data_IF_148031234531
#
_entry.id   IF_148031234531
#
_cell.length_a   1.000
_cell.length_b   1.000
_cell.length_c   1.000
_cell.angle_alpha   90.00
_cell.angle_beta   90.00
_cell.angle_gamma   90.00
#
_symmetry.space_group_name_H-M   'P 1'
#
loop_
_entity.id
_entity.type
_entity.pdbx_description
1 polymer ?
#
# COMPACT_ATOMS: atom_id res chain seq x y z
N UNK A 1 30.16 12.72 19.91
CA UNK A 1 28.56 12.61 19.87
C UNK A 1 28.78 12.20 18.44
N UNK A 2 28.28 11.20 18.28
CA UNK A 2 27.81 10.78 16.58
C UNK A 2 27.09 11.40 16.41
N UNK A 3 27.32 12.30 15.04
CA UNK A 3 26.18 13.35 14.99
C UNK A 3 24.95 12.80 13.76
N UNK A 4 24.30 11.97 14.18
CA UNK A 4 23.23 11.01 13.77
C UNK A 4 22.30 11.95 12.65
N UNK A 5 22.04 11.56 11.68
CA UNK A 5 21.30 12.23 10.50
C UNK A 5 20.09 12.68 11.28
N UNK A 6 19.46 14.10 11.00
CA UNK A 6 18.15 13.97 11.46
C UNK A 6 17.23 13.97 10.45
N UNK A 7 15.98 13.34 10.56
CA UNK A 7 14.76 12.87 9.44
C UNK A 7 13.82 12.97 10.32
N UNK A 8 13.44 13.59 9.25
CA UNK A 8 11.98 14.07 9.24
C UNK A 8 10.25 13.49 8.14
N UNK A 9 9.51 13.00 8.90
CA UNK A 9 8.25 12.50 8.17
C UNK A 9 7.59 13.44 7.91
N UNK A 10 6.82 13.86 6.99
CA UNK A 10 5.82 14.85 6.50
C UNK A 10 5.17 14.32 5.84
N UNK A 11 3.72 13.87 6.15
CA UNK A 11 2.76 13.79 6.11
C UNK A 11 1.20 13.95 6.79
N UNK A 12 -0.34 13.87 5.89
CA UNK A 12 -1.56 14.35 6.70
C UNK A 12 -1.72 13.09 7.11
N UNK A 13 -1.67 12.79 8.45
CA UNK A 13 -1.45 11.89 8.98
C UNK A 13 -3.03 10.94 9.25
N UNK A 14 -4.33 11.89 8.31
CA UNK A 14 -5.78 11.35 8.75
C UNK A 14 -6.05 10.82 7.46
N UNK A 15 -4.80 10.30 6.18
CA UNK A 15 -4.81 10.25 5.45
C UNK A 15 -5.39 8.29 5.31
N UNK A 16 -6.82 7.77 5.03
CA UNK A 16 -7.13 6.84 5.11
C UNK A 16 -6.61 6.06 4.29
N UNK A 17 -6.63 4.26 5.33
CA UNK A 17 -5.77 3.23 4.77
C UNK A 17 -4.59 3.23 4.75
N UNK A 18 -3.45 3.15 3.36
CA UNK A 18 -2.49 2.45 3.20
C UNK A 18 -1.31 3.24 3.59
N UNK A 19 -1.52 4.90 3.01
CA UNK A 19 -0.24 5.52 3.34
C UNK A 19 -0.16 5.92 4.59
N UNK A 20 -1.21 6.16 5.86
CA UNK A 20 -0.79 6.35 7.46
C UNK A 20 -0.57 4.98 7.81
N UNK A 21 -1.13 3.98 7.23
CA UNK A 21 -0.40 2.69 7.83
C UNK A 21 0.84 2.12 6.99
N UNK A 22 0.81 2.45 6.00
CA UNK A 22 2.32 2.09 5.78
C UNK A 22 3.70 3.04 6.51
N UNK A 23 3.08 4.13 6.51
CA UNK A 23 4.12 5.07 7.81
C UNK A 23 4.34 4.51 9.28
N UNK A 24 3.44 4.38 9.60
CA UNK A 24 3.34 3.68 10.86
C UNK A 24 4.50 1.87 11.01
N UNK A 25 3.91 1.74 9.91
CA UNK A 25 5.22 0.17 9.91
C UNK A 25 6.29 0.67 10.28
N UNK A 26 6.83 1.91 8.58
CA UNK A 26 8.36 2.69 8.48
C UNK A 26 9.00 3.11 10.34
N UNK A 27 8.07 3.86 10.46
CA UNK A 27 7.93 4.44 12.04
C UNK A 27 9.21 3.44 12.90
N UNK A 28 8.06 2.41 12.94
CA UNK A 28 8.54 1.21 13.85
C UNK A 28 9.36 0.50 13.62
N UNK A 29 9.34 0.50 12.15
CA UNK A 29 10.83 -0.60 11.89
C UNK A 29 12.37 0.34 11.75
N UNK A 30 11.83 2.12 11.34
CA UNK A 30 12.87 2.95 11.95
C UNK A 30 13.44 3.21 12.96
N UNK A 31 12.56 3.11 14.03
CA UNK A 31 12.76 3.49 15.49
C UNK A 31 13.98 3.04 15.95
N UNK A 32 14.36 1.46 15.92
CA UNK A 32 15.76 1.24 16.25
C UNK A 32 17.12 1.68 15.92
N UNK A 33 16.94 2.56 14.38
CA UNK A 33 17.85 2.61 14.05
C UNK A 33 18.13 4.41 13.88
N UNK A 34 17.06 5.00 13.88
CA UNK A 34 17.22 6.47 13.94
C UNK A 34 15.95 6.98 15.28
N UNK A 35 16.08 8.35 15.87
CA UNK A 35 14.73 9.05 16.63
C UNK A 35 14.40 10.24 15.37
N UNK A 36 13.07 9.36 14.48
CA UNK A 36 12.90 10.45 12.83
C UNK A 36 12.00 11.50 14.44
N UNK A 37 12.13 12.65 13.23
CA UNK A 37 10.60 13.60 13.65
C UNK A 37 9.68 13.46 12.82
N UNK A 38 8.10 13.28 13.19
CA UNK A 38 7.01 13.43 12.31
C UNK A 38 6.40 14.86 12.53
N UNK A 39 6.16 15.37 11.37
CA UNK A 39 5.58 16.33 11.18
C UNK A 39 4.04 16.21 10.50
N UNK A 40 3.19 16.20 11.11
CA UNK A 40 1.53 16.46 10.39
C UNK A 40 1.24 17.83 10.28
N UNK A 41 0.97 17.19 8.73
CA UNK A 41 0.06 18.43 7.77
C UNK A 41 -1.29 18.41 7.98
N UNK A 42 -1.99 19.45 8.30
CA UNK A 42 -3.48 19.86 8.00
C UNK A 42 -3.53 20.13 6.48
N UNK A 43 -3.83 18.97 5.56
CA UNK A 43 -4.34 19.51 3.93
C UNK A 43 -6.09 19.44 4.05
N UNK A 44 -6.69 20.14 3.27
CA UNK A 44 -8.01 20.03 1.98
C UNK A 44 -8.52 18.96 2.40
N UNK A 45 -7.87 17.76 1.55
CA UNK A 45 -8.05 16.67 1.41
C UNK A 45 -8.86 15.69 2.40
N UNK A 46 -8.21 15.86 3.71
CA UNK A 46 -8.95 15.30 5.00
C UNK A 46 -9.61 16.19 6.05
N UNK A 47 -10.14 17.19 5.27
CA UNK A 47 -10.61 18.15 6.03
C UNK A 47 -12.12 17.33 6.84
N UNK A 48 -12.57 17.65 8.20
CA UNK A 48 -13.89 16.64 8.85
C UNK A 48 -12.80 14.91 9.16
N UNK A 49 -11.89 14.68 8.58
CA UNK A 49 -11.25 13.33 9.32
C UNK A 49 -10.23 13.03 10.29
N UNK A 50 -10.84 11.92 11.43
CA UNK A 50 -9.99 11.55 12.19
C UNK A 50 -8.59 11.26 11.85
N UNK A 51 -7.31 11.20 12.85
CA UNK A 51 -6.43 10.19 12.33
C UNK A 51 -6.54 9.05 12.54
N UNK A 52 -5.50 8.25 11.84
CA UNK A 52 -5.30 7.05 11.57
C UNK A 52 -5.25 6.58 13.09
N UNK A 53 -5.35 5.50 13.37
CA UNK A 53 -5.62 5.02 14.53
C UNK A 53 -4.08 4.49 14.34
N UNK A 54 -3.62 3.67 13.61
CA UNK A 54 -2.48 2.51 13.03
C UNK A 54 -0.98 3.57 13.42
N UNK A 55 -1.57 5.05 12.82
CA UNK A 55 -0.28 5.65 13.06
C UNK A 55 -0.27 6.37 14.49
N UNK A 56 -1.36 7.25 14.97
CA UNK A 56 -1.34 6.88 16.39
C UNK A 56 -0.48 6.29 17.24
N UNK A 57 -1.24 4.66 17.31
CA UNK A 57 -0.34 3.68 18.12
C UNK A 57 0.67 3.75 17.90
N UNK A 58 1.60 4.00 16.70
CA UNK A 58 2.63 3.57 16.23
C UNK A 58 3.46 4.63 16.73
N UNK A 59 2.98 6.17 16.50
CA UNK A 59 4.11 7.28 17.21
C UNK A 59 3.74 7.28 19.16
N UNK A 60 2.84 6.42 19.52
CA UNK A 60 3.15 6.06 20.67
C UNK A 60 3.75 5.17 21.04
N UNK A 61 3.85 4.23 20.57
CA UNK A 61 4.49 3.13 21.25
C UNK A 61 6.26 3.70 20.93
N UNK A 62 6.76 4.39 19.88
CA UNK A 62 7.74 4.81 19.67
C UNK A 62 8.60 6.14 20.45
N UNK A 63 7.22 6.53 21.41
CA UNK A 63 7.81 7.61 22.27
C UNK A 63 7.60 9.19 21.50
N UNK A 64 6.92 9.10 20.51
CA UNK A 64 7.21 10.54 19.14
C UNK A 64 6.28 11.05 19.15
N UNK A 65 6.09 12.63 19.72
CA UNK A 65 5.04 13.37 19.43
C UNK A 65 5.02 13.80 18.07
N UNK A 66 3.99 13.85 17.38
CA UNK A 66 3.91 14.73 16.09
C UNK A 66 3.53 16.28 16.11
N UNK A 67 4.56 16.95 15.34
CA UNK A 67 4.85 17.94 15.10
C UNK A 67 3.61 19.02 14.17
N UNK A 68 2.54 19.44 14.37
CA UNK A 68 1.29 19.70 13.85
C UNK A 68 1.86 21.31 13.11
N UNK A 69 1.43 21.00 12.19
CA UNK A 69 1.53 22.16 11.03
C UNK A 69 2.79 23.34 11.11
N UNK A 70 3.74 22.87 11.31
CA UNK A 70 4.67 23.52 11.27
C UNK A 70 5.67 24.63 10.52
N UNK A 71 5.80 26.01 10.83
CA UNK A 71 6.00 26.80 9.93
C UNK A 71 7.05 26.34 9.04
N UNK A 72 8.09 25.86 9.38
CA UNK A 72 9.46 25.60 9.38
C UNK A 72 10.28 23.75 9.65
N UNK A 73 10.17 23.39 8.77
CA UNK A 73 10.89 21.81 8.64
C UNK A 73 11.74 21.48 8.48
N UNK A 74 12.96 21.56 9.27
CA UNK A 74 14.79 21.44 8.67
C UNK A 74 15.07 20.32 9.34
N UNK A 75 15.85 19.63 8.18
CA UNK A 75 16.37 18.43 8.75
C UNK A 75 17.45 17.62 7.63
N UNK A 76 18.04 16.84 7.99
CA UNK A 76 19.24 16.08 6.85
C UNK A 76 18.53 15.64 5.95
N UNK A 77 17.34 14.74 6.11
CA UNK A 77 16.58 14.06 5.39
C UNK A 77 14.99 14.25 5.59
N UNK A 78 13.93 14.74 4.79
CA UNK A 78 12.69 14.84 4.52
C UNK A 78 12.10 14.11 3.65
N UNK A 79 11.50 12.95 4.22
CA UNK A 79 10.59 12.17 3.62
C UNK A 79 9.01 12.21 3.37
N UNK A 80 8.69 13.01 2.85
CA UNK A 80 7.42 13.80 2.33
C UNK A 80 6.31 12.37 1.84
N UNK A 81 5.57 12.04 2.66
CA UNK A 81 4.53 10.60 2.01
C UNK A 81 3.15 11.20 1.29
N UNK A 82 3.37 10.81 0.27
CA UNK A 82 2.09 10.84 -0.67
C UNK A 82 1.60 12.34 -1.13
N UNK A 83 2.25 12.89 -1.91
CA UNK A 83 1.80 14.13 -2.88
C UNK A 83 0.45 14.49 -2.92
N UNK A 84 -0.30 13.50 -2.94
CA UNK A 84 -1.59 13.57 -3.05
C UNK A 84 -2.52 14.23 -2.47
N UNK A 85 -2.39 14.42 -1.08
CA UNK A 85 -2.87 15.19 0.37
C UNK A 85 -2.98 16.74 -0.43
N UNK A 86 -2.20 17.10 -1.39
CA UNK A 86 -2.02 18.52 -1.70
C UNK A 86 -3.10 19.13 -2.84
N UNK A 87 -4.14 18.17 -3.34
CA UNK A 87 -4.42 18.07 -4.60
C UNK A 87 -5.40 18.94 -5.05
N UNK A 88 -5.95 19.43 -3.38
CA UNK A 88 -6.75 20.50 -3.16
C UNK A 88 -6.33 21.87 -2.81
N UNK A 89 -5.24 22.15 -2.34
CA UNK A 89 -4.28 23.02 -1.37
C UNK A 89 -4.37 24.29 -2.72
N UNK A 90 -3.77 25.15 -1.82
CA UNK A 90 -2.56 26.13 -2.87
C UNK A 90 -1.27 26.18 -2.95
N UNK A 91 -0.86 25.94 -1.87
CA UNK A 91 0.82 25.77 -1.40
C UNK A 91 1.11 25.04 -0.57
N UNK A 92 2.18 24.53 -0.22
CA UNK A 92 2.76 23.18 0.86
C UNK A 92 2.38 24.34 2.22
N UNK A 93 1.98 25.56 2.38
CA UNK A 93 1.63 26.29 3.75
C UNK A 93 3.04 25.76 4.66
N UNK A 94 4.10 25.52 4.45
CA UNK A 94 5.04 25.16 5.13
C UNK A 94 6.36 25.16 4.67
N UNK A 95 7.82 25.64 5.06
CA UNK A 95 8.72 25.78 4.47
C UNK A 95 10.04 24.22 4.49
N UNK A 96 10.28 23.90 3.97
CA UNK A 96 11.09 22.72 4.20
C UNK A 96 12.37 22.74 3.72
N UNK A 97 13.56 22.99 4.27
CA UNK A 97 14.97 23.35 4.47
C UNK A 97 15.50 21.62 4.71
N UNK A 98 16.02 21.29 3.31
CA UNK A 98 16.85 19.49 3.53
C UNK A 98 18.34 19.62 2.85
N UNK A 99 18.74 18.66 3.24
CA UNK A 99 20.11 17.91 2.36
C UNK A 99 19.30 17.56 1.24
N UNK A 100 18.73 16.33 1.94
CA UNK A 100 17.64 15.23 0.46
C UNK A 100 16.09 15.30 0.94
N UNK A 101 14.96 15.37 0.11
CA UNK A 101 13.69 15.70 0.03
C UNK A 101 13.42 14.54 -0.74
N UNK A 102 12.87 13.59 0.23
CA UNK A 102 12.43 12.06 -0.93
C UNK A 102 10.81 12.37 -0.70
N UNK A 103 10.00 11.89 -1.67
CA UNK A 103 8.88 12.37 -1.93
C UNK A 103 8.08 10.99 -2.07
N UNK A 104 7.13 10.15 -1.50
CA UNK A 104 6.80 8.86 -1.48
C UNK A 104 5.60 8.78 -2.40
N UNK A 105 5.53 8.07 -3.51
CA UNK A 105 4.44 8.06 -3.91
C UNK A 105 3.54 7.02 -3.56
N UNK A 106 2.74 6.95 -2.62
CA UNK A 106 1.80 5.97 -2.68
C UNK A 106 0.33 6.14 -3.47
N UNK A 107 0.34 6.99 -4.45
CA UNK A 107 -0.82 7.13 -5.51
C UNK A 107 -0.35 6.68 -6.65
N UNK A 108 -0.91 5.87 -7.63
CA UNK A 108 -0.13 6.30 -9.17
C UNK A 108 -0.49 7.25 -9.26
N UNK A 109 0.62 7.89 -10.16
CA UNK A 109 0.60 9.28 -11.16
C UNK A 109 -0.49 9.06 -12.08
N UNK A 110 -0.89 7.77 -13.04
CA UNK A 110 -1.52 7.69 -14.13
C UNK A 110 -2.24 6.42 -13.93
N UNK A 111 -3.73 6.50 -13.74
CA UNK A 111 -4.33 5.14 -14.16
C UNK A 111 -4.62 4.42 -15.71
N UNK A 112 -4.82 2.84 -15.42
CA UNK A 112 -5.48 2.79 -16.58
C UNK A 112 -6.45 4.03 -17.78
N UNK A 113 -4.95 3.84 -19.00
CA UNK A 113 -5.92 4.35 -19.80
C UNK A 113 -5.46 5.61 -19.69
N UNK A 114 -4.27 5.96 -19.00
CA UNK A 114 -3.14 7.20 -19.27
C UNK A 114 -3.60 8.62 -18.04
N UNK A 115 -4.95 8.47 -17.98
CA UNK A 115 -5.24 9.78 -17.16
C UNK A 115 -4.77 9.89 -16.00
N UNK A 116 -4.21 10.98 -15.60
CA UNK A 116 -3.97 11.49 -14.36
C UNK A 116 -4.49 10.63 -13.00
N UNK A 117 -3.81 10.60 -12.11
CA UNK A 117 -4.62 9.93 -10.76
C UNK A 117 -5.35 11.14 -9.94
N UNK A 118 -4.73 12.14 -9.79
CA UNK A 118 -4.58 13.55 -9.48
C UNK A 118 -3.98 14.32 -9.79
N UNK A 119 -3.86 15.99 -9.14
CA UNK A 119 -3.52 16.77 -9.87
C UNK A 119 -1.82 16.80 -9.27
N UNK A 120 -1.19 15.66 -10.58
CA UNK A 120 0.63 15.51 -10.09
C UNK A 120 0.98 16.69 -10.21
N UNK A 121 1.30 17.77 -11.25
CA UNK A 121 1.66 18.68 -11.81
C UNK A 121 1.89 19.76 -10.84
N UNK A 122 0.56 20.47 -10.39
CA UNK A 122 0.57 20.88 -9.37
C UNK A 122 0.77 20.39 -7.70
N UNK A 123 0.93 19.34 -7.70
CA UNK A 123 1.44 18.98 -6.25
C UNK A 123 2.84 18.66 -6.16
N UNK A 124 3.47 18.46 -6.91
CA UNK A 124 4.80 18.58 -7.15
C UNK A 124 5.14 19.97 -7.10
N UNK A 125 4.54 20.94 -8.18
CA UNK A 125 4.97 22.31 -7.97
C UNK A 125 4.44 22.85 -6.47
N UNK A 126 3.85 22.78 -5.93
CA UNK A 126 3.24 23.18 -4.26
C UNK A 126 4.46 22.97 -3.38
N UNK A 127 5.13 21.15 -3.52
CA UNK A 127 6.21 20.61 -3.03
C UNK A 127 7.55 21.29 -3.12
N UNK A 128 7.49 21.94 -4.83
CA UNK A 128 8.76 22.53 -5.14
C UNK A 128 9.16 23.86 -4.66
N UNK A 129 7.90 24.95 -4.38
CA UNK A 129 7.97 26.11 -3.91
C UNK A 129 8.21 26.09 -2.69
N UNK A 130 7.99 25.34 -1.66
CA UNK A 130 7.73 25.02 -0.30
C UNK A 130 8.92 24.30 0.25
N UNK A 131 9.82 24.20 -0.94
CA UNK A 131 11.51 23.35 -0.44
C UNK A 131 12.39 23.85 -1.21
N UNK A 132 13.60 24.02 -0.03
CA UNK A 132 14.73 24.24 -0.48
C UNK A 132 15.72 22.94 0.00
N UNK A 133 15.91 21.81 -1.18
CA UNK A 133 16.53 21.05 -0.93
C UNK A 133 17.75 20.85 -1.98
N UNK A 134 18.68 20.23 -1.35
CA UNK A 134 20.05 19.63 -2.70
C UNK A 134 19.66 19.20 -3.77
N UNK A 135 18.77 18.03 -3.26
CA UNK A 135 18.58 16.58 -4.15
C UNK A 135 16.90 16.69 -3.44
N UNK A 136 16.20 16.21 -4.51
CA UNK A 136 14.99 15.98 -4.85
C UNK A 136 14.83 14.56 -5.27
N UNK A 137 13.56 13.65 -4.94
CA UNK A 137 13.70 12.57 -5.54
C UNK A 137 12.25 11.95 -5.51
N UNK A 138 11.85 11.74 -6.10
CA UNK A 138 10.50 10.82 -6.73
C UNK A 138 10.82 9.18 -6.05
N UNK A 139 9.89 8.62 -5.27
CA UNK A 139 10.63 7.61 -4.45
C UNK A 139 8.92 6.32 -4.35
N UNK A 140 8.75 5.72 -5.81
CA UNK A 140 7.23 4.68 -5.97
C UNK A 140 7.56 3.68 -5.28
N UNK A 141 6.23 3.72 -4.27
CA UNK A 141 5.77 2.17 -3.71
C UNK A 141 6.17 0.53 -4.19
N UNK A 142 6.16 0.66 -5.92
CA UNK A 142 5.98 -0.83 -6.63
C UNK A 142 6.48 -0.83 -7.69
N UNK A 143 6.99 -1.55 -8.25
CA UNK A 143 7.10 -1.83 -9.87
C UNK A 143 5.96 -1.43 -10.43
N UNK A 144 5.13 -1.34 -10.23
CA UNK A 144 3.94 -0.96 -11.55
C UNK A 144 3.84 0.57 -10.89
N UNK A 145 3.96 1.10 -10.03
CA UNK A 145 3.46 2.66 -9.25
C UNK A 145 4.64 3.50 -10.23
N UNK A 146 6.43 2.95 -10.03
CA UNK A 146 7.58 3.10 -10.95
C UNK A 146 6.64 3.16 -11.95
N UNK A 147 6.01 2.05 -12.91
CA UNK A 147 5.86 2.62 -14.40
C UNK A 147 4.96 3.41 -14.57
N UNK A 148 4.15 3.59 -13.48
CA UNK A 148 2.96 4.99 -13.85
C UNK A 148 3.89 6.62 -13.40
N UNK A 149 4.65 6.36 -12.96
CA UNK A 149 5.68 7.60 -11.82
C UNK A 149 6.38 7.97 -13.16
N UNK A 150 7.31 7.11 -14.10
CA UNK A 150 8.34 7.03 -14.72
C UNK A 150 7.71 7.56 -16.34
N UNK A 151 6.37 7.13 -16.55
CA UNK A 151 5.65 7.76 -17.72
C UNK A 151 5.03 8.98 -17.69
N UNK A 152 4.75 9.59 -16.64
CA UNK A 152 4.03 10.60 -16.44
C UNK A 152 5.53 11.53 -16.36
N UNK A 153 6.79 11.31 -15.43
CA UNK A 153 7.99 11.83 -15.86
C UNK A 153 8.52 11.98 -17.38
N UNK A 154 8.28 11.28 -18.25
CA UNK A 154 8.74 11.08 -19.32
C UNK A 154 8.01 12.29 -20.53
N UNK A 155 6.69 12.29 -20.07
CA UNK A 155 5.59 12.86 -20.66
C UNK A 155 5.66 14.28 -20.40
N UNK A 156 5.78 14.58 -19.44
CA UNK A 156 5.89 16.13 -18.47
C UNK A 156 7.44 16.74 -18.31
N UNK A 157 7.91 15.51 -17.90
CA UNK A 157 9.41 16.36 -18.03
C UNK A 157 9.72 15.84 -16.35
N UNK A 158 11.00 16.17 -15.64
CA UNK A 158 11.02 16.23 -14.15
C UNK A 158 11.64 17.64 -14.01
N UNK A 159 11.29 17.99 -12.87
CA UNK A 159 11.82 19.83 -12.88
C UNK A 159 13.27 19.45 -12.51
N UNK A 160 13.99 20.67 -12.84
CA UNK A 160 15.36 20.83 -12.68
C UNK A 160 15.80 20.19 -10.91
N UNK A 161 16.81 19.37 -10.66
CA UNK A 161 16.82 18.84 -9.49
C UNK A 161 15.96 17.49 -8.86
N UNK A 162 15.21 17.52 -9.14
CA UNK A 162 14.42 15.97 -9.46
C UNK A 162 14.71 14.78 -9.87
N UNK A 163 14.98 13.84 -9.13
CA UNK A 163 15.58 12.40 -9.82
C UNK A 163 14.26 11.27 -9.39
N UNK A 164 14.22 10.04 -10.16
CA UNK A 164 13.69 8.97 -9.73
C UNK A 164 14.41 8.42 -9.23
N UNK A 165 13.78 7.59 -7.90
CA UNK A 165 14.90 6.98 -6.81
C UNK A 165 15.26 5.56 -7.63
N UNK A 166 16.39 4.79 -7.15
CA UNK A 166 17.11 3.55 -8.11
C UNK A 166 15.97 2.30 -7.57
N UNK A 167 15.77 2.59 -6.41
CA UNK A 167 14.13 1.08 -6.04
C UNK A 167 13.72 2.06 -5.60
N UNK A 168 12.46 0.89 -5.56
CA UNK A 168 11.00 1.35 -4.88
C UNK A 168 11.18 1.67 -3.26
N UNK A 169 10.31 2.52 -2.82
CA UNK A 169 10.08 3.22 -0.88
C UNK A 169 9.63 1.43 -0.64
N UNK A 170 8.57 0.46 -1.24
CA UNK A 170 7.66 -0.52 -0.87
C UNK A 170 7.08 -0.20 0.66
N UNK A 171 6.12 -0.37 0.73
CA UNK A 171 5.15 -0.83 2.30
C UNK A 171 5.74 -2.16 2.59
N UNK A 172 5.99 -1.66 3.70
CA UNK A 172 6.14 -3.13 4.70
C UNK A 172 4.96 -4.06 4.75
N UNK A 173 5.21 -5.18 4.55
CA UNK A 173 4.51 -6.34 4.59
C UNK A 173 5.25 -7.35 5.56
N UNK A 174 5.96 -7.36 7.17
CA UNK A 174 5.76 -7.88 7.58
C UNK A 174 5.16 -8.80 8.77
N UNK A 175 4.76 -9.76 8.28
CA UNK A 175 3.08 -10.48 8.97
C UNK A 175 3.45 -11.69 9.69
N UNK A 176 2.85 -12.46 10.53
CA UNK A 176 2.88 -13.90 11.06
C UNK A 176 2.74 -14.78 10.14
N UNK A 177 3.25 -15.32 9.60
CA UNK A 177 2.67 -16.99 8.92
C UNK A 177 2.22 -17.69 9.30
N UNK A 178 1.11 -17.97 8.69
CA UNK A 178 0.08 -19.26 8.91
C UNK A 178 0.50 -19.99 8.23
N UNK A 179 0.45 -21.60 8.46
CA UNK A 179 0.61 -22.42 6.89
C UNK A 179 -0.04 -22.44 6.33
N UNK A 180 -0.31 -23.16 5.11
CA UNK A 180 -0.89 -23.97 4.32
C UNK A 180 -2.18 -24.35 4.94
N UNK A 181 -3.66 -24.34 4.32
CA UNK A 181 -4.55 -25.40 4.35
C UNK A 181 -4.30 -26.52 4.18
N UNK A 182 -3.81 -27.63 4.86
CA UNK A 182 -3.93 -29.37 4.22
C UNK A 182 -4.77 -29.85 3.40
N UNK A 183 -6.44 -29.72 3.31
CA UNK A 183 -7.55 -29.77 2.57
C UNK A 183 -8.24 -28.86 2.04
N UNK A 184 -7.72 -27.80 1.07
CA UNK A 184 -8.41 -26.85 0.81
C UNK A 184 -9.93 -26.89 0.19
N UNK A 185 -10.76 -26.29 0.50
CA UNK A 185 -12.16 -26.20 0.35
C UNK A 185 -12.66 -25.11 -1.20
N UNK A 186 -13.57 -25.09 -1.60
CA UNK A 186 -14.00 -24.25 -2.68
C UNK A 186 -14.91 -22.92 -1.94
N UNK A 187 -13.86 -22.31 -0.53
CA UNK A 187 -14.11 -21.50 0.05
C UNK A 187 -13.00 -19.54 -0.37
N UNK A 188 -14.54 -19.04 -1.03
CA UNK A 188 -13.70 -17.60 -1.15
C UNK A 188 -13.95 -16.53 -1.06
N UNK A 189 -12.89 -15.53 -0.60
CA UNK A 189 -12.59 -14.17 0.03
C UNK A 189 -12.54 -13.54 -1.44
N UNK A 190 -12.76 -12.02 -0.75
CA UNK A 190 -12.00 -10.83 -1.50
C UNK A 190 -12.27 -9.77 0.43
N UNK A 191 -11.14 -9.27 -0.10
CA UNK A 191 -11.09 -8.21 1.44
C UNK A 191 -10.46 -6.78 0.28
N UNK A 192 -11.18 -5.38 0.68
CA UNK A 192 -10.33 -4.52 0.10
C UNK A 192 -11.00 -3.09 1.16
N UNK A 193 -10.21 -2.31 1.06
CA UNK A 193 -11.18 -0.76 1.63
C UNK A 193 -12.30 -0.78 0.67
N UNK A 194 -13.37 -0.20 1.41
CA UNK A 194 -14.67 0.38 0.16
C UNK A 194 -14.20 1.51 -1.13
N UNK A 195 -15.04 1.46 -1.84
CA UNK A 195 -14.56 1.98 -2.87
C UNK A 195 -14.68 1.56 -4.38
N UNK A 196 -15.89 1.96 -5.12
CA UNK A 196 -16.40 1.54 -6.79
C UNK A 196 -15.14 1.12 -7.12
N UNK A 197 -14.08 1.97 -7.30
CA UNK A 197 -12.60 1.91 -8.12
C UNK A 197 -12.40 0.27 -7.51
N UNK A 198 -11.98 -0.03 -6.46
CA UNK A 198 -11.72 -1.51 -6.00
C UNK A 198 -12.73 -2.66 -6.15
N UNK A 199 -14.18 -2.55 -6.72
CA UNK A 199 -14.60 -3.62 -6.98
C UNK A 199 -14.70 -3.69 -8.84
N UNK A 200 -14.83 -5.18 -9.29
CA UNK A 200 -14.76 -4.92 -10.67
C UNK A 200 -16.02 -4.87 -10.93
N UNK A 201 -16.82 -5.13 -11.90
CA UNK A 201 -17.93 -5.26 -12.63
C UNK A 201 -18.85 -6.56 -11.96
N UNK A 202 -20.14 -6.28 -12.02
CA UNK A 202 -20.80 -7.54 -11.13
C UNK A 202 -20.79 -8.47 -12.00
N UNK A 203 -20.85 -8.62 -13.45
CA UNK A 203 -20.65 -9.99 -13.76
C UNK A 203 -19.19 -10.65 -13.66
N UNK A 204 -17.93 -9.70 -13.59
CA UNK A 204 -17.27 -10.16 -13.14
C UNK A 204 -17.53 -10.95 -11.22
N UNK A 205 -17.49 -10.66 -10.24
CA UNK A 205 -18.18 -10.77 -9.36
C UNK A 205 -19.01 -11.89 -9.32
N UNK A 206 -20.05 -12.25 -10.04
CA UNK A 206 -20.88 -13.29 -10.18
C UNK A 206 -20.29 -14.80 -11.08
N UNK A 207 -18.85 -14.30 -11.60
CA UNK A 207 -17.95 -15.41 -12.11
C UNK A 207 -17.04 -15.69 -10.59
N UNK A 208 -16.53 -14.60 -10.19
CA UNK A 208 -15.73 -15.26 -9.20
C UNK A 208 -16.11 -15.61 -8.22
N UNK A 209 -17.26 -15.31 -7.48
CA UNK A 209 -17.75 -15.70 -6.53
C UNK A 209 -20.07 -16.64 -6.48
N UNK A 210 -19.44 -17.50 -7.52
CA UNK A 210 -20.76 -17.82 -7.83
C UNK A 210 -21.86 -19.14 -7.09
N UNK A 211 -22.43 -19.47 -6.52
CA UNK A 211 -23.77 -19.90 -6.20
C UNK A 211 -23.32 -21.37 -5.65
N UNK A 212 -22.33 -21.94 -6.50
CA UNK A 212 -21.86 -23.10 -6.23
C UNK A 212 -20.46 -23.35 -5.28
N UNK A 213 -20.51 -22.17 -5.17
CA UNK A 213 -18.85 -21.95 -4.14
C UNK A 213 -19.57 -22.49 -2.93
N UNK A 214 -18.85 -23.25 -1.87
CA UNK A 214 -18.63 -23.57 -0.57
C UNK A 214 -19.28 -22.37 0.58
N UNK A 215 -18.10 -21.36 0.30
CA UNK A 215 -18.06 -20.26 0.88
C UNK A 215 -18.14 -18.75 -0.12
N UNK A 216 -18.70 -17.99 -0.14
CA UNK A 216 -17.97 -16.44 -0.70
C UNK A 216 -18.24 -15.49 0.56
N UNK A 217 -16.93 -14.89 0.68
CA UNK A 217 -17.04 -14.16 2.12
C UNK A 217 -16.26 -12.97 1.57
N UNK A 218 -17.10 -11.62 1.46
CA UNK A 218 -16.69 -10.44 0.99
C UNK A 218 -16.57 -9.38 2.31
N UNK A 219 -15.13 -9.00 2.41
CA UNK A 219 -14.77 -7.63 3.62
C UNK A 219 -14.67 -6.34 2.66
N UNK A 220 -15.18 -5.55 3.31
CA UNK A 220 -15.33 -4.09 2.50
C UNK A 220 -16.32 -4.02 1.51
N UNK A 221 -17.81 -4.46 2.06
CA UNK A 221 -18.52 -4.79 0.49
C UNK A 221 -19.96 -4.08 0.74
N UNK A 222 -19.02 -2.52 1.51
CA UNK A 222 -20.37 -1.47 1.76
C UNK A 222 -20.86 -1.23 0.30
N UNK A 223 -20.11 -1.12 -0.63
CA UNK A 223 -20.63 -0.77 -2.18
C UNK A 223 -21.79 -1.64 -2.52
N UNK A 224 -21.56 -2.85 -1.86
CA UNK A 224 -22.27 -3.85 -2.76
C UNK A 224 -23.67 -4.30 -1.60
N UNK A 225 -23.45 -3.95 -0.34
CA UNK A 225 -24.37 -3.51 1.22
C UNK A 225 -25.49 -2.79 0.21
N UNK A 226 -25.25 -1.74 -0.72
CA UNK A 226 -26.19 -0.32 -0.60
C UNK A 226 -26.82 -1.00 -1.90
N UNK A 227 -26.43 -1.65 -2.67
CA UNK A 227 -27.66 -2.27 -3.93
C UNK A 227 -28.96 -2.92 -3.13
N UNK A 228 -29.90 -2.82 -4.04
CA UNK A 228 -31.09 -2.83 -3.92
C UNK A 228 -31.56 -4.62 -3.43
N UNK A 229 -30.95 -5.56 -4.44
CA UNK A 229 -30.76 -6.55 -4.85
C UNK A 229 -29.88 -7.16 -3.53
N UNK A 230 -30.34 -7.68 -2.82
CA UNK A 230 -29.14 -8.35 -2.72
C UNK A 230 -28.65 -9.75 -3.02
N UNK A 231 -27.33 -10.52 -2.82
CA UNK A 231 -26.95 -11.14 -3.59
C UNK A 231 -26.77 -13.04 -2.41
N UNK A 232 -28.01 -13.56 -1.93
CA UNK A 232 -27.81 -14.49 -1.32
C UNK A 232 -27.31 -15.26 -0.81
N UNK A 233 -26.40 -15.84 -1.46
CA UNK A 233 -25.06 -16.47 -1.48
C UNK A 233 -23.65 -15.69 -1.40
N UNK A 234 -23.73 -14.42 -1.36
CA UNK A 234 -22.28 -13.81 -0.46
C UNK A 234 -22.68 -13.20 0.83
N UNK A 235 -21.88 -13.72 1.59
CA UNK A 235 -21.55 -13.28 3.29
C UNK A 235 -20.89 -12.04 3.38
N UNK A 236 -21.32 -10.75 3.17
CA UNK A 236 -20.92 -9.18 3.19
C UNK A 236 -20.44 -8.46 4.15
N UNK A 237 -19.33 -8.36 4.72
CA UNK A 237 -19.27 -7.49 5.82
C UNK A 237 -18.58 -6.33 5.42
N UNK A 238 -18.81 -5.07 6.31
CA UNK A 238 -18.10 -3.76 6.55
C UNK A 238 -17.10 -3.94 6.31
N UNK A 239 -16.38 -3.21 6.34
CA UNK A 239 -14.29 -2.62 6.18
C UNK A 239 -14.44 -2.61 7.39
N UNK A 240 -12.94 -3.47 7.98
CA UNK A 240 -13.22 -3.71 9.12
C UNK A 240 -13.95 -4.27 10.45
N UNK A 241 -15.28 -5.20 9.49
CA UNK A 241 -16.67 -5.45 10.42
C UNK A 241 -15.79 -7.01 10.80
N UNK A 242 -15.02 -7.14 10.17
CA UNK A 242 -14.15 -8.62 10.73
C UNK A 242 -12.58 -8.43 11.20
N UNK A 243 -12.12 -9.29 12.25
CA UNK A 243 -10.78 -9.39 12.43
C UNK A 243 -10.33 -10.24 11.26
N UNK A 244 -8.95 -9.76 11.26
CA UNK A 244 -7.89 -10.16 9.89
C UNK A 244 -8.56 -11.50 10.00
N UNK A 245 -7.80 -12.94 11.37
CA UNK A 245 -7.82 -13.59 11.74
C UNK A 245 -8.87 -14.77 11.22
N UNK A 246 -9.84 -13.77 11.69
CA UNK A 246 -11.18 -14.76 11.82
C UNK A 246 -11.79 -14.59 10.30
N UNK A 247 -11.80 -13.47 9.51
CA UNK A 247 -11.95 -13.39 8.08
C UNK A 247 -11.05 -14.91 7.15
N UNK A 248 -9.86 -14.60 7.80
CA UNK A 248 -8.97 -15.66 6.75
C UNK A 248 -9.56 -16.84 7.13
N UNK A 249 -9.63 -17.43 8.72
CA UNK A 249 -10.36 -18.49 8.80
C UNK A 249 -11.46 -19.19 7.96
N UNK A 250 -12.08 -17.82 7.49
CA UNK A 250 -13.40 -18.31 6.64
C UNK A 250 -12.93 -18.93 5.19
N UNK A 251 -11.91 -18.65 4.71
CA UNK A 251 -11.38 -19.01 2.99
C UNK A 251 -10.35 -19.65 2.90
N UNK A 252 -10.26 -20.10 1.87
CA UNK A 252 -9.44 -20.93 1.32
C UNK A 252 -8.24 -20.09 -0.06
N UNK A 253 -9.33 -19.56 -0.45
CA UNK A 253 -8.97 -18.60 -1.67
C UNK A 253 -8.63 -16.92 -1.57
N UNK A 254 -8.26 -16.39 -2.05
CA UNK A 254 -8.78 -15.08 -1.95
C UNK A 254 -8.24 -14.98 -3.48
N UNK A 255 -9.59 -14.23 -3.95
CA UNK A 255 -9.99 -14.01 -4.78
C UNK A 255 -9.96 -12.13 -5.29
N UNK A 256 -8.87 -11.75 -6.13
CA UNK A 256 -9.18 -10.15 -5.98
C UNK A 256 -8.58 -9.76 -7.48
N UNK A 257 -10.04 -8.97 -7.98
CA UNK A 257 -10.01 -8.43 -9.03
C UNK A 257 -10.64 -6.83 -8.83
N UNK A 258 -10.23 -5.93 -9.45
CA UNK A 258 -10.69 -4.50 -9.10
C UNK A 258 -11.27 -3.62 -10.23
N UNK A 259 -12.07 -2.63 -10.39
CA UNK A 259 -12.71 -2.30 -11.74
C UNK A 259 -11.38 -2.01 -13.08
N UNK A 260 -11.77 -1.97 -14.25
CA UNK A 260 -10.40 -2.00 -15.78
C UNK A 260 -10.17 -0.72 -15.33
N UNK A 261 -10.13 0.55 -14.30
CA UNK A 261 -10.00 1.85 -14.68
C UNK A 261 -8.91 1.99 -13.41
N UNK A 262 -8.83 0.67 -12.31
CA UNK A 262 -8.07 1.20 -11.50
C UNK A 262 -7.07 -0.43 -11.14
N UNK A 263 -5.92 0.38 -10.86
CA UNK A 263 -4.51 -0.21 -10.61
C UNK A 263 -4.36 -0.44 -8.95
N UNK A 264 -3.99 -0.79 -8.11
CA UNK A 264 -3.06 -0.96 -6.96
C UNK A 264 -2.27 -0.64 -7.14
N UNK A 265 -1.78 0.27 -6.41
CA UNK A 265 0.08 1.16 -6.11
C UNK A 265 0.55 0.28 -5.41
N UNK A 266 0.14 -0.53 -4.62
CA UNK A 266 1.31 -1.83 -3.86
C UNK A 266 -0.05 -3.22 -3.82
N UNK A 267 -0.89 -3.20 -2.59
CA UNK A 267 -1.83 -4.22 -2.91
C UNK A 267 -1.26 -4.93 -1.34
N UNK A 268 -1.23 -4.09 -0.53
CA UNK A 268 -1.42 -4.70 1.24
C UNK A 268 -1.94 -5.83 1.26
N UNK A 269 -3.06 -5.68 1.17
CA UNK A 269 -4.07 -6.90 1.43
C UNK A 269 -4.08 -8.04 0.51
N UNK A 270 -3.39 -8.06 -0.31
CA UNK A 270 -2.98 -9.69 -1.28
C UNK A 270 -1.37 -10.08 -0.47
N UNK A 271 -0.51 -9.02 0.53
CA UNK A 271 0.61 -9.85 1.21
C UNK A 271 -0.36 -10.45 2.37
N UNK A 272 -1.55 -9.73 3.09
CA UNK A 272 -2.08 -9.83 4.13
C UNK A 272 -2.40 -11.59 4.01
N UNK A 273 -3.11 -11.74 2.80
CA UNK A 273 -3.78 -13.30 2.23
C UNK A 273 -2.36 -14.15 1.89
N UNK A 274 -1.50 -13.63 1.63
CA UNK A 274 -0.16 -14.58 1.32
C UNK A 274 0.29 -15.26 2.75
N UNK A 275 0.21 -14.37 3.92
CA UNK A 275 0.27 -14.40 4.93
C UNK A 275 0.13 -15.43 5.81
N UNK A 276 -1.73 -14.92 5.58
CA UNK A 276 -2.41 -16.11 6.12
C UNK A 276 -2.59 -16.91 5.54
N UNK A 277 -1.38 -17.49 4.63
CA UNK A 277 -1.47 -19.23 4.12
C UNK A 277 -2.10 -19.69 2.95
N UNK A 278 -2.85 -18.35 2.35
CA UNK A 278 -4.05 -18.37 1.04
C UNK A 278 -3.37 -18.40 -0.37
N UNK A 279 -3.95 -19.32 -1.06
CA UNK A 279 -3.38 -18.84 -2.55
C UNK A 279 -4.66 -17.74 -2.82
N UNK A 280 -3.48 -16.16 -3.16
CA UNK A 280 -4.35 -15.20 -4.27
C UNK A 280 -4.40 -15.48 -5.50
N UNK A 281 -5.42 -14.90 -5.94
CA UNK A 281 -6.01 -15.14 -7.32
C UNK A 281 -6.17 -13.70 -7.58
N UNK A 282 -5.48 -13.43 -8.76
CA UNK A 282 -5.82 -11.67 -9.20
C UNK A 282 -5.56 -12.05 -11.17
N UNK A 283 -5.68 -10.70 -11.90
CA UNK A 283 -5.48 -10.07 -13.00
C UNK A 283 -3.99 -10.44 -13.35
N UNK A 284 -3.58 -10.49 -14.24
CA UNK A 284 -1.78 -10.31 -14.58
C UNK A 284 -1.10 -9.40 -14.37
N UNK A 285 -2.02 -8.08 -14.54
CA UNK A 285 -1.28 -6.75 -13.96
C UNK A 285 -1.50 -6.45 -12.37
N UNK A 286 -1.99 -6.66 -11.86
CA UNK A 286 -1.27 -6.93 -10.25
C UNK A 286 -1.05 -8.50 -10.12
N UNK A 287 -0.95 -9.29 -10.45
CA UNK A 287 -0.19 -10.51 -10.13
C UNK A 287 1.56 -9.99 -10.54
N UNK A 288 2.33 -9.76 -11.64
CA UNK A 288 2.74 -9.05 -12.14
C UNK A 288 4.00 -8.10 -10.58
N UNK A 289 3.19 -7.41 -9.70
CA UNK A 289 4.02 -6.49 -8.83
C UNK A 289 4.18 -7.79 -8.21
N UNK A 290 4.29 -9.07 -7.59
CA UNK A 290 4.21 -9.98 -6.84
C UNK A 290 5.05 -11.38 -6.74
N UNK A 291 5.53 -11.53 -8.16
CA UNK A 291 6.73 -11.98 -8.37
C UNK A 291 6.42 -13.74 -8.35
N UNK A 292 5.11 -14.27 -9.25
CA UNK A 292 4.73 -15.20 -9.01
C UNK A 292 4.00 -15.92 -7.40
N UNK A 293 3.61 -14.95 -6.19
CA UNK A 293 2.57 -15.04 -5.08
C UNK A 293 1.84 -14.77 -5.17
N UNK A 294 1.16 -14.15 -6.18
CA UNK A 294 -0.17 -14.29 -6.89
C UNK A 294 -0.60 -14.52 -8.37
N UNK A 295 -1.35 -15.61 -8.43
CA UNK A 295 -2.02 -16.24 -9.63
C UNK A 295 -2.69 -15.41 -10.43
N UNK A 296 -2.08 -15.46 -11.33
CA UNK A 296 -2.63 -14.52 -12.35
C UNK A 296 -3.52 -14.97 -13.53
N UNK A 297 -4.52 -14.68 -13.76
CA UNK A 297 -6.48 -15.71 -13.95
C UNK A 297 -7.12 -14.87 -14.85
N UNK A 298 -8.09 -15.02 -15.54
CA UNK A 298 -8.98 -14.43 -15.86
C UNK A 298 -10.60 -14.72 -15.31
N UNK A 299 -11.12 -13.91 -14.93
CA UNK A 299 -12.41 -14.30 -14.37
C UNK A 299 -13.14 -15.26 -14.65
N UNK A 300 -13.38 -15.78 -15.91
CA UNK A 300 -13.82 -16.91 -16.48
C UNK A 300 -13.35 -18.34 -16.30
N UNK A 301 -11.95 -18.19 -15.69
CA UNK A 301 -11.22 -19.28 -15.59
C UNK A 301 -10.66 -19.71 -14.32
N UNK A 302 -11.15 -18.78 -12.97
CA UNK A 302 -10.94 -18.58 -11.23
C UNK A 302 -11.96 -20.21 -10.94
N UNK A 303 -12.77 -20.54 -11.28
CA UNK A 303 -13.35 -21.92 -10.85
C UNK A 303 -12.12 -22.98 -11.39
N UNK A 304 -12.07 -22.94 -12.97
CA UNK A 304 -11.01 -24.66 -13.31
C UNK A 304 -10.04 -24.05 -12.18
N UNK A 305 -9.37 -23.16 -11.61
CA UNK A 305 -8.10 -22.89 -11.10
C UNK A 305 -8.34 -23.37 -9.54
N UNK A 306 -9.43 -23.31 -8.88
CA UNK A 306 -9.17 -23.41 -7.47
C UNK A 306 -9.71 -24.77 -7.72
N UNK A 307 -10.60 -25.85 -8.76
CA UNK A 307 -11.17 -26.90 -8.71
C UNK A 307 -9.52 -27.66 -8.98
N UNK A 308 -8.53 -26.81 -9.69
CA UNK A 308 -7.23 -27.90 -9.98
C UNK A 308 -6.43 -27.94 -8.49
N UNK A 309 -6.83 -26.59 -7.37
CA UNK A 309 -5.64 -26.26 -6.04
C UNK A 309 -6.90 -27.63 -5.08
N UNK A 310 -7.81 -27.71 -5.28
CA UNK A 310 -8.34 -28.87 -4.76
C UNK A 310 -7.86 -30.26 -4.79
N UNK A 311 -8.07 -30.63 -6.16
CA UNK A 311 -7.46 -32.12 -6.83
C UNK A 311 -6.66 -32.38 -6.00
N UNK A 312 -5.39 -31.45 -6.39
CA UNK A 312 -3.83 -31.33 -5.29
C UNK A 312 -3.89 -30.47 -4.35
N UNK A 313 -4.13 -30.83 -3.52
CA UNK A 313 -3.68 -30.07 -2.12
C UNK A 313 -1.98 -29.92 -1.72
N UNK A 314 -0.96 -30.45 -2.36
CA UNK A 314 0.20 -30.48 -2.87
C UNK A 314 0.69 -29.54 -3.21
N UNK A 315 0.34 -29.36 -4.49
CA UNK A 315 0.22 -27.86 -5.94
C UNK A 315 -0.37 -26.54 -4.71
N UNK A 316 -1.36 -26.96 -4.14
CA UNK A 316 -1.91 -25.93 -2.98
C UNK A 316 -0.57 -25.49 -2.25
N UNK A 317 -0.35 -26.15 -1.08
CA UNK A 317 0.72 -26.14 0.00
C UNK A 317 2.34 -25.61 -0.72
N UNK A 318 2.47 -25.57 -2.39
CA UNK A 318 3.87 -25.47 -2.45
C UNK A 318 3.43 -23.83 -2.83
N UNK A 319 1.85 -23.60 -3.35
CA UNK A 319 1.74 -22.10 -4.16
C UNK A 319 2.19 -21.19 -2.62
N UNK A 320 1.33 -21.92 -1.69
CA UNK A 320 1.19 -20.95 -0.64
C UNK A 320 2.87 -20.61 -0.10
N UNK A 321 3.88 -21.53 0.16
CA UNK A 321 4.83 -21.49 0.88
C UNK A 321 6.12 -20.60 -0.08
N UNK A 322 5.84 -20.83 -1.46
CA UNK A 322 6.66 -20.52 -2.20
C UNK A 322 5.93 -18.71 -2.11
N UNK A 323 4.37 -18.32 -2.36
CA UNK A 323 4.27 -16.90 -2.29
C UNK A 323 4.99 -16.38 -0.66
N UNK A 324 4.65 -17.00 0.49
CA UNK A 324 5.20 -16.61 1.93
C UNK A 324 6.88 -16.14 1.71
N UNK A 325 7.79 -17.04 0.69
CA UNK A 325 8.77 -16.85 0.72
C UNK A 325 9.29 -15.39 0.01
N UNK A 326 8.21 -15.01 -0.94
CA UNK A 326 8.05 -13.56 -1.38
C UNK A 326 8.21 -12.52 -0.75
N UNK A 327 7.43 -12.52 0.71
CA UNK A 327 6.97 -11.19 1.44
C UNK A 327 8.41 -11.19 2.16
N UNK A 328 9.90 -12.12 2.65
CA UNK A 328 10.74 -11.48 3.23
C UNK A 328 11.59 -10.32 2.07
N UNK A 329 10.85 -9.69 1.26
CA UNK A 329 11.43 -8.76 0.21
C UNK A 329 10.85 -7.35 0.63
N UNK A 330 9.72 -7.83 1.10
CA UNK A 330 8.59 -6.21 2.15
C UNK A 330 9.09 -6.64 3.39
N UNK A 331 9.95 -7.04 4.07
CA UNK A 331 10.08 -7.28 5.46
C UNK A 331 10.66 -5.84 5.81
N UNK A 332 10.44 -5.61 7.22
CA UNK A 332 10.90 -4.76 8.09
C UNK A 332 12.42 -4.85 7.90
N UNK A 333 13.51 -5.67 8.07
CA UNK A 333 14.62 -5.52 8.21
C UNK A 333 15.24 -5.53 6.37
N UNK A 334 14.27 -5.89 5.29
CA UNK A 334 14.92 -5.34 4.24
C UNK A 334 14.56 -3.70 4.07
N UNK A 335 13.10 -3.13 4.15
CA UNK A 335 13.00 -1.79 4.36
C UNK A 335 14.26 -1.12 4.85
N UNK A 336 14.26 -1.30 6.31
CA UNK A 336 15.73 -0.90 7.18
C UNK A 336 16.99 -0.67 6.37
N UNK A 337 16.95 -2.13 5.49
CA UNK A 337 18.53 -1.38 4.85
C UNK A 337 18.58 -0.82 3.39
N UNK A 338 16.91 -0.20 2.97
CA UNK A 338 16.82 0.50 2.15
C UNK A 338 16.65 2.28 2.37
N UNK A 339 16.25 1.95 3.72
CA UNK A 339 15.88 3.00 4.42
C UNK A 339 17.15 3.92 4.77
N UNK A 340 18.34 2.91 5.14
CA UNK A 340 19.98 3.17 5.68
C UNK A 340 20.10 3.97 4.32
N UNK A 341 20.35 3.53 2.86
CA UNK A 341 20.42 3.45 1.53
C UNK A 341 20.38 4.91 1.38
N UNK A 342 18.99 5.01 1.45
CA UNK A 342 17.92 6.40 1.05
C UNK A 342 18.46 7.42 2.04
N UNK A 343 18.60 7.26 2.76
CA UNK A 343 18.66 8.51 4.47
C UNK A 343 20.44 8.67 3.98
N UNK A 344 21.47 7.55 3.88
CA UNK A 344 22.65 7.99 4.17
C UNK A 344 22.97 7.52 5.68
N UNK A 345 22.19 6.81 6.45
CA UNK A 345 22.62 6.02 8.24
C UNK A 345 23.91 5.54 7.20
N UNK A 346 24.74 5.45 8.06
CA UNK A 346 25.71 4.47 8.03
C UNK A 346 25.39 3.48 9.02
N UNK A 347 25.72 1.54 8.61
CA UNK A 347 25.45 0.45 8.82
C UNK A 347 25.82 0.54 11.11
N UNK A 348 27.14 1.22 11.32
CA UNK A 348 27.84 1.08 12.45
C UNK A 348 26.81 2.22 13.37
N UNK A 349 25.77 2.29 13.24
CA UNK A 349 24.91 3.24 14.23
C UNK A 349 23.86 2.57 15.04
N UNK A 350 23.94 1.01 14.55
CA UNK A 350 23.19 0.00 15.01
C UNK A 350 23.87 -1.20 16.00
N UNK A 351 24.87 -1.21 16.69
CA UNK A 351 25.72 -2.01 17.20
C UNK A 351 25.29 -1.16 19.07
#
# INVERSE_FOLDING_TARGET
MTNQPRIAYVLDPRFPGGTSAAVAEEVAAVRPLVRPEVHAVTSRMFSGQSLSPALAGALDAAGIEAVWDAPVIAADTVILHNPAFLKFDKTLGRRIVARELIVVTHENFQRPGGAEGFDVAGCLDRIDRGTVALRKTLAPVSAHNRVTVSDWVARNGVRPGWSLAADDWFNICDFPLTPPTDAPRDRRGRHSRPGFEKFPPRAVLDLCFPRHAEANVILGAEVLMAEEAPVPHWQLHPFRGLDLERYFGMIDFMVYFTAPTWQESFGRVLAEAIAAGKVVISDAATAAGFAGAVVPTRPEEVDALIRGFIADPGRYASQVRRAQATLSRFSAEAFQARFAAATGLSREAAA
#
